data_IF_700261553879
#
_entry.id   IF_700261553879
#
_cell.length_a   1.000
_cell.length_b   1.000
_cell.length_c   1.000
_cell.angle_alpha   90.00
_cell.angle_beta   90.00
_cell.angle_gamma   90.00
#
_symmetry.space_group_name_H-M   'P 1'
#
loop_
_entity.id
_entity.type
_entity.pdbx_description
1 polymer ?
#
# COMPACT_ATOMS: atom_id res chain seq x y z
N UNK A 1 -18.99 6.37 53.22
CA UNK A 1 -18.49 5.31 52.54
C UNK A 1 -18.97 3.58 53.30
N UNK A 2 -20.03 3.23 52.87
CA UNK A 2 -20.90 1.88 53.62
C UNK A 2 -19.47 0.79 53.08
N UNK A 3 -19.09 0.35 54.15
CA UNK A 3 -18.42 -0.82 54.33
C UNK A 3 -19.04 -2.14 54.83
N UNK A 4 -19.00 -3.19 53.88
CA UNK A 4 -19.43 -4.24 54.05
C UNK A 4 -18.90 -5.21 54.72
N UNK A 5 -19.59 -5.60 56.30
CA UNK A 5 -18.87 -6.62 56.79
C UNK A 5 -19.42 -8.13 55.82
N UNK A 6 -18.58 -9.14 55.61
CA UNK A 6 -18.60 -10.44 55.44
C UNK A 6 -18.23 -10.96 56.42
N UNK A 7 -19.28 -12.26 56.44
CA UNK A 7 -18.86 -13.20 57.52
C UNK A 7 -19.20 -14.34 56.95
N UNK A 8 -18.14 -15.04 56.15
CA UNK A 8 -17.72 -16.36 55.87
C UNK A 8 -18.96 -17.40 56.12
N UNK A 9 -19.88 -18.16 55.76
CA UNK A 9 -20.61 -18.82 56.26
C UNK A 9 -19.43 -19.89 56.88
N UNK A 10 -20.24 -21.02 57.93
CA UNK A 10 -19.16 -22.12 58.43
C UNK A 10 -19.43 -22.72 57.54
N UNK A 11 -17.70 -23.29 57.92
CA UNK A 11 -17.53 -24.47 56.96
C UNK A 11 -17.88 -25.64 56.15
N UNK A 12 -19.22 -26.28 57.11
CA UNK A 12 -19.63 -27.19 56.40
C UNK A 12 -21.05 -26.42 55.57
N UNK A 13 -21.09 -25.48 55.54
CA UNK A 13 -22.32 -24.82 54.06
C UNK A 13 -21.27 -24.48 53.03
N UNK A 14 -20.23 -23.48 52.96
CA UNK A 14 -19.35 -23.04 52.07
C UNK A 14 -17.65 -22.85 52.30
N UNK A 15 -17.17 -23.08 51.44
CA UNK A 15 -15.63 -22.93 51.80
C UNK A 15 -15.25 -21.38 52.06
N UNK A 16 -14.34 -20.99 52.76
CA UNK A 16 -14.27 -19.84 52.54
C UNK A 16 -13.69 -19.16 50.83
N UNK A 17 -13.20 -20.42 50.51
CA UNK A 17 -12.16 -19.43 49.07
C UNK A 17 -13.40 -19.55 48.49
N UNK A 18 -14.61 -20.30 48.23
CA UNK A 18 -16.11 -19.78 47.02
C UNK A 18 -17.14 -18.76 47.58
N UNK A 19 -16.78 -18.11 48.85
CA UNK A 19 -17.42 -16.98 49.84
C UNK A 19 -15.96 -15.66 49.42
N UNK A 20 -14.81 -16.21 48.98
CA UNK A 20 -13.95 -15.19 48.69
C UNK A 20 -13.82 -14.68 47.04
N UNK A 21 -13.69 -15.79 46.41
CA UNK A 21 -14.12 -15.99 44.54
C UNK A 21 -15.12 -14.76 44.29
N UNK A 22 -16.50 -14.59 45.01
CA UNK A 22 -17.60 -13.79 44.67
C UNK A 22 -17.00 -12.30 44.69
N UNK A 23 -16.43 -11.94 45.55
CA UNK A 23 -15.87 -10.92 45.89
C UNK A 23 -14.61 -10.18 45.56
N UNK A 24 -13.78 -10.78 45.54
CA UNK A 24 -12.26 -10.36 45.13
C UNK A 24 -12.43 -9.59 43.66
N UNK A 25 -13.35 -9.85 42.68
CA UNK A 25 -13.88 -8.96 41.45
C UNK A 25 -14.32 -8.06 41.59
N UNK A 26 -15.63 -7.52 42.68
CA UNK A 26 -16.01 -6.47 42.80
C UNK A 26 -15.46 -5.23 43.69
N UNK A 27 -14.80 -5.81 44.40
CA UNK A 27 -14.36 -5.11 46.15
C UNK A 27 -12.82 -5.65 45.84
N UNK A 28 -12.34 -4.10 46.81
CA UNK A 28 -10.98 -4.47 46.96
C UNK A 28 -10.96 -5.05 48.69
N UNK A 29 -10.96 -6.34 48.85
CA UNK A 29 -11.12 -6.38 50.59
C UNK A 29 -9.75 -6.86 51.40
N UNK A 30 -10.33 -6.30 52.54
CA UNK A 30 -9.73 -6.57 53.69
C UNK A 30 -9.86 -8.34 54.31
N UNK A 31 -9.15 -8.89 54.21
CA UNK A 31 -9.28 -10.23 55.14
C UNK A 31 -8.73 -10.70 56.45
N UNK A 32 -9.67 -10.77 57.09
CA UNK A 32 -9.34 -11.14 58.58
C UNK A 32 -9.91 -12.69 58.53
N UNK A 33 -8.63 -13.42 59.64
CA UNK A 33 -8.72 -14.90 59.33
C UNK A 33 -8.60 -14.83 61.12
N UNK A 34 -10.14 -15.33 61.87
CA UNK A 34 -10.25 -15.59 63.49
C UNK A 34 -9.78 -17.08 63.95
N UNK A 35 -8.60 -16.95 64.63
CA UNK A 35 -8.41 -18.22 65.17
C UNK A 35 -8.40 -18.48 66.52
N UNK A 36 -9.17 -19.78 67.16
CA UNK A 36 -9.07 -19.22 68.46
C UNK A 36 -8.13 -20.49 69.47
N UNK A 37 -7.61 -21.61 68.98
CA UNK A 37 -6.24 -22.54 69.26
C UNK A 37 -5.29 -21.30 69.43
N UNK A 38 -4.17 -21.98 70.38
CA UNK A 38 -2.45 -21.56 69.77
C UNK A 38 -1.83 -22.23 68.87
N UNK A 39 -2.86 -22.98 67.77
CA UNK A 39 -2.16 -23.64 66.51
C UNK A 39 -2.98 -23.55 65.54
N UNK A 40 -2.50 -24.01 64.27
CA UNK A 40 -3.93 -24.07 62.89
C UNK A 40 -4.51 -25.24 63.23
N UNK A 41 -5.80 -25.61 62.97
CA UNK A 41 -5.94 -27.19 63.16
C UNK A 41 -5.71 -27.62 61.44
N UNK A 42 -5.87 -28.98 61.02
CA UNK A 42 -5.80 -29.27 59.68
C UNK A 42 -6.39 -28.84 58.81
N UNK A 43 -7.85 -28.17 59.39
CA UNK A 43 -8.97 -27.26 58.27
C UNK A 43 -8.64 -26.10 58.08
N UNK A 44 -8.02 -25.30 59.01
CA UNK A 44 -7.49 -24.06 59.11
C UNK A 44 -6.30 -24.19 57.74
N UNK A 45 -5.49 -25.12 58.12
CA UNK A 45 -4.06 -24.92 57.58
C UNK A 45 -4.51 -25.52 56.03
N UNK A 46 -5.59 -25.85 55.44
CA UNK A 46 -5.79 -26.82 54.15
C UNK A 46 -6.24 -25.30 53.67
N UNK A 47 -7.85 -25.05 54.59
CA UNK A 47 -7.99 -23.32 53.61
C UNK A 47 -7.16 -22.60 53.47
N UNK A 48 -6.46 -22.04 54.21
CA UNK A 48 -5.14 -20.96 54.12
C UNK A 48 -4.63 -21.56 52.69
N UNK A 49 -4.31 -22.79 52.63
CA UNK A 49 -3.59 -22.91 51.25
C UNK A 49 -4.10 -22.63 49.92
N UNK A 50 -5.14 -23.31 49.94
CA UNK A 50 -6.51 -22.85 48.89
C UNK A 50 -6.54 -21.48 48.77
N UNK A 51 -6.64 -20.70 49.76
CA UNK A 51 -6.74 -19.22 49.74
C UNK A 51 -5.62 -18.78 49.21
N UNK A 52 -4.40 -19.00 49.77
CA UNK A 52 -3.36 -18.26 48.88
C UNK A 52 -2.75 -18.43 47.73
N UNK A 53 -3.18 -20.15 47.58
CA UNK A 53 -3.29 -20.52 45.53
C UNK A 53 -4.03 -19.86 44.88
N UNK A 54 -5.07 -19.73 45.38
CA UNK A 54 -6.52 -18.87 44.45
C UNK A 54 -5.82 -17.58 44.38
N UNK A 55 -5.93 -16.52 45.37
CA UNK A 55 -5.85 -15.05 45.70
C UNK A 55 -4.51 -14.23 45.69
N UNK A 56 -3.52 -15.16 46.67
CA UNK A 56 -2.02 -14.43 47.14
C UNK A 56 -2.36 -13.22 48.10
N UNK A 57 -3.56 -13.09 48.54
CA UNK A 57 -3.87 -11.74 49.38
C UNK A 57 -3.47 -11.60 50.86
N UNK A 58 -2.89 -10.29 51.14
CA UNK A 58 -2.74 -10.33 52.64
C UNK A 58 -3.62 -10.51 53.24
N UNK A 59 -3.29 -11.31 54.43
CA UNK A 59 -4.55 -11.63 56.02
C UNK A 59 -3.77 -11.12 56.69
N UNK A 60 -5.01 -10.67 57.88
CA UNK A 60 -4.80 -10.17 59.10
C UNK A 60 -5.25 -11.44 60.16
N UNK A 61 -4.96 -12.25 60.39
CA UNK A 61 -4.60 -13.05 61.50
C UNK A 61 -5.10 -13.10 62.93
N UNK A 62 -6.19 -13.02 63.23
CA UNK A 62 -6.19 -12.71 65.10
C UNK A 62 -6.45 -13.87 65.80
N UNK A 63 -6.11 -14.05 66.83
CA UNK A 63 -6.21 -14.63 67.92
C UNK A 63 -7.00 -14.86 68.65
N UNK A 64 -8.34 -14.85 69.01
CA UNK A 64 -9.35 -15.16 70.16
C UNK A 64 -9.21 -16.13 70.92
N UNK A 65 -8.76 -15.55 72.07
CA UNK A 65 -9.07 -16.68 73.35
C UNK A 65 -10.38 -17.11 73.34
N UNK A 66 -10.22 -18.59 73.75
CA UNK A 66 -12.04 -19.23 74.47
C UNK A 66 -11.94 -18.26 75.96
N UNK A 67 -13.58 -17.91 75.65
CA UNK A 67 -13.95 -17.49 77.35
C UNK A 67 -14.18 -18.19 78.62
N UNK A 68 -12.98 -17.80 79.05
CA UNK A 68 -12.71 -18.55 80.72
C UNK A 68 -11.32 -19.13 80.54
N UNK A 69 -10.33 -19.22 79.64
CA UNK A 69 -9.04 -19.76 79.55
C UNK A 69 -8.68 -18.59 80.53
N UNK A 70 -8.16 -18.41 81.73
CA UNK A 70 -7.30 -17.67 82.21
C UNK A 70 -5.87 -18.28 81.70
N UNK A 71 -5.28 -17.77 80.44
CA UNK A 71 -3.46 -17.92 80.38
C UNK A 71 -2.70 -17.63 81.52
N UNK A 72 -2.72 -18.01 82.11
CA UNK A 72 -1.58 -18.16 83.07
C UNK A 72 -0.55 -19.01 82.14
N UNK A 73 0.40 -17.39 82.08
CA UNK A 73 2.11 -17.70 81.18
C UNK A 73 2.87 -16.58 81.76
N UNK A 74 4.04 -16.68 81.76
CA UNK A 74 4.94 -16.14 82.82
C UNK A 74 5.58 -14.50 82.75
N UNK A 75 5.90 -13.49 83.32
CA UNK A 75 6.53 -12.35 83.27
C UNK A 75 7.90 -12.02 82.67
N UNK A 76 8.35 -13.16 81.28
CA UNK A 76 9.46 -13.14 81.34
C UNK A 76 9.26 -13.04 79.39
N UNK A 77 9.99 -12.09 78.55
CA UNK A 77 10.21 -12.73 77.32
C UNK A 77 11.41 -13.37 76.61
N UNK A 78 10.42 -14.84 76.57
CA UNK A 78 11.21 -15.44 75.81
C UNK A 78 11.35 -15.11 74.34
N UNK A 79 12.43 -15.24 73.73
CA UNK A 79 12.79 -15.23 72.13
C UNK A 79 12.27 -16.12 70.74
N UNK A 80 11.26 -16.75 71.26
CA UNK A 80 10.83 -18.60 70.47
C UNK A 80 9.44 -17.89 70.00
N UNK A 81 9.71 -17.66 68.87
CA UNK A 81 8.47 -17.74 68.04
C UNK A 81 7.45 -18.81 68.35
N UNK A 82 6.00 -17.90 68.65
CA UNK A 82 4.69 -19.14 68.88
C UNK A 82 4.60 -20.20 67.65
N UNK A 83 4.00 -21.29 68.25
CA UNK A 83 3.54 -22.19 66.93
C UNK A 83 2.91 -21.57 65.93
N UNK A 84 1.79 -21.12 66.64
CA UNK A 84 0.77 -20.46 65.37
C UNK A 84 1.78 -19.28 64.31
N UNK A 85 2.95 -19.00 64.85
CA UNK A 85 3.58 -17.63 63.91
C UNK A 85 4.31 -18.45 63.23
N UNK A 86 5.09 -19.88 63.35
CA UNK A 86 5.74 -20.91 62.88
C UNK A 86 5.04 -21.64 61.87
N UNK A 87 3.82 -22.14 61.94
CA UNK A 87 2.50 -22.09 61.18
C UNK A 87 2.39 -21.72 60.30
N UNK A 88 2.12 -20.32 60.77
CA UNK A 88 1.86 -19.36 58.95
C UNK A 88 3.28 -18.80 58.45
N UNK A 89 4.09 -18.70 58.96
CA UNK A 89 5.58 -18.66 58.52
C UNK A 89 5.97 -19.87 57.37
N UNK A 90 5.45 -21.03 57.70
CA UNK A 90 5.72 -22.15 56.90
C UNK A 90 4.55 -22.29 55.96
N UNK A 91 3.50 -21.86 56.43
CA UNK A 91 2.15 -21.38 55.35
C UNK A 91 2.68 -20.01 53.79
N UNK A 92 4.02 -19.53 54.60
CA UNK A 92 4.35 -18.47 53.71
C UNK A 92 3.57 -16.78 53.84
N UNK A 93 2.82 -17.03 54.66
CA UNK A 93 1.65 -16.12 54.56
C UNK A 93 2.43 -14.74 55.80
N UNK A 94 3.37 -15.05 56.60
CA UNK A 94 4.45 -14.05 57.58
C UNK A 94 5.69 -14.14 56.93
N UNK A 95 6.53 -13.07 56.97
CA UNK A 95 8.08 -13.42 56.26
C UNK A 95 8.73 -12.94 57.71
N UNK A 96 9.56 -13.62 57.41
CA UNK A 96 10.94 -13.79 58.62
C UNK A 96 11.30 -12.24 58.83
N UNK A 97 11.12 -11.98 60.17
CA UNK A 97 11.58 -10.46 60.32
C UNK A 97 12.87 -10.69 60.26
N UNK A 98 13.70 -8.87 59.78
CA UNK A 98 14.51 -8.14 59.91
C UNK A 98 14.70 -8.10 61.03
N UNK A 99 15.85 -7.39 61.74
CA UNK A 99 15.69 -7.13 62.85
C UNK A 99 14.82 -5.93 63.77
N UNK A 100 13.96 -5.28 63.04
CA UNK A 100 13.15 -4.32 63.47
C UNK A 100 11.73 -4.94 63.79
N UNK A 101 11.40 -6.00 63.78
CA UNK A 101 9.68 -6.76 63.79
C UNK A 101 9.02 -6.21 63.56
N UNK A 102 9.44 -4.73 62.52
CA UNK A 102 7.77 -4.60 61.62
C UNK A 102 8.01 -5.46 60.30
N UNK A 103 6.85 -6.22 59.97
CA UNK A 103 6.53 -6.75 58.49
C UNK A 103 6.71 -6.02 57.36
N UNK A 104 6.91 -6.30 56.46
CA UNK A 104 6.50 -5.34 55.07
C UNK A 104 5.43 -4.54 55.40
N UNK A 105 5.29 -3.42 54.27
CA UNK A 105 3.80 -2.81 54.60
C UNK A 105 3.24 -3.24 53.42
N UNK A 106 1.69 -3.88 53.98
CA UNK A 106 0.63 -4.46 53.01
C UNK A 106 1.00 -6.04 52.79
N UNK A 107 1.34 -6.79 54.12
CA UNK A 107 1.63 -7.88 54.09
C UNK A 107 0.89 -8.66 55.22
N UNK A 108 0.71 -9.77 54.90
CA UNK A 108 -0.03 -10.38 56.48
C UNK A 108 0.43 -10.23 57.71
N UNK A 109 -0.62 -10.00 58.70
CA UNK A 109 -0.22 -9.46 59.83
C UNK A 109 -0.49 -10.57 61.26
N UNK A 110 -0.28 -11.44 62.38
CA UNK A 110 -0.39 -11.72 63.43
C UNK A 110 -0.61 -11.03 64.29
N UNK A 111 -2.39 -11.33 64.72
CA UNK A 111 -2.37 -10.40 66.37
C UNK A 111 -3.05 -11.50 67.32
N UNK A 112 -1.67 -11.70 67.95
CA UNK A 112 -2.15 -13.10 68.70
C UNK A 112 -2.67 -12.43 69.84
N UNK A 113 -3.03 -11.04 70.49
CA UNK A 113 -3.49 -10.68 71.93
C UNK A 113 -4.29 -9.65 71.66
N UNK A 114 -5.75 -9.85 72.05
CA UNK A 114 -6.91 -8.97 71.74
C UNK A 114 -6.18 -7.41 71.63
N UNK A 115 -5.94 -6.89 72.28
CA UNK A 115 -5.32 -5.27 72.70
C UNK A 115 -4.41 -5.05 71.13
N UNK A 116 -3.80 -6.11 70.24
CA UNK A 116 -3.20 -6.13 69.01
C UNK A 116 -4.16 -5.87 67.94
N UNK A 117 -5.65 -5.94 68.16
CA UNK A 117 -6.76 -5.59 67.46
C UNK A 117 -6.55 -4.41 66.64
N UNK A 118 -6.01 -3.47 67.50
CA UNK A 118 -5.61 -1.93 66.77
C UNK A 118 -4.67 -1.84 65.75
N UNK A 119 -4.05 -2.96 65.23
CA UNK A 119 -3.31 -3.20 64.40
C UNK A 119 -3.98 -3.20 63.02
N UNK A 120 -5.31 -3.70 63.34
CA UNK A 120 -6.46 -3.65 62.12
C UNK A 120 -6.28 -2.99 61.03
N UNK A 121 -6.52 -1.35 61.68
CA UNK A 121 -6.94 -0.01 61.54
C UNK A 121 -5.62 0.75 60.32
N UNK A 122 -4.34 -0.12 60.80
CA UNK A 122 -3.25 -0.06 60.26
C UNK A 122 -2.91 -0.72 58.97
N UNK A 123 -3.17 -2.01 59.42
CA UNK A 123 -2.74 -3.18 58.19
C UNK A 123 -3.96 -2.80 56.81
N UNK A 124 -5.12 -2.11 57.04
CA UNK A 124 -6.28 -1.86 56.39
C UNK A 124 -5.99 -0.60 55.65
N UNK A 125 -5.29 0.17 56.10
CA UNK A 125 -4.84 1.23 55.60
C UNK A 125 -3.40 1.49 54.70
N UNK A 126 -2.33 0.47 55.36
CA UNK A 126 -0.99 0.24 54.43
C UNK A 126 -1.96 -0.51 53.25
N UNK A 127 -2.40 -1.51 52.89
CA UNK A 127 -3.23 -2.35 52.31
C UNK A 127 -3.95 -1.73 51.00
N UNK A 128 -5.00 -0.48 51.57
CA UNK A 128 -5.90 0.08 50.28
C UNK A 128 -4.94 1.70 50.04
N UNK A 129 -3.86 2.01 50.59
CA UNK A 129 -2.82 2.35 50.31
C UNK A 129 -2.05 1.91 49.02
N UNK A 130 -1.73 0.71 49.44
CA UNK A 130 -0.56 -0.18 48.11
C UNK A 130 -1.56 -0.17 47.08
N UNK A 131 -2.59 -0.58 47.11
CA UNK A 131 -3.47 -0.81 45.88
C UNK A 131 -3.73 0.47 45.01
N UNK A 132 -3.71 1.46 46.05
CA UNK A 132 -4.21 2.85 45.24
C UNK A 132 -2.77 3.28 44.41
N UNK A 133 -1.85 3.26 45.16
CA UNK A 133 -0.30 3.41 44.32
C UNK A 133 -0.44 2.18 43.28
N UNK A 134 -0.25 1.32 43.30
CA UNK A 134 -0.18 0.47 42.34
C UNK A 134 -1.01 0.30 40.80
N UNK A 135 -2.71 0.95 41.35
CA UNK A 135 -3.71 1.32 40.30
C UNK A 135 -2.75 2.70 39.75
N UNK A 136 -2.82 3.85 40.32
CA UNK A 136 -2.21 4.73 39.88
C UNK A 136 -0.91 4.77 39.25
N UNK A 137 0.17 4.06 39.67
CA UNK A 137 1.25 3.60 38.70
C UNK A 137 0.86 3.21 37.36
N UNK A 138 0.12 1.90 37.12
CA UNK A 138 -0.26 1.27 35.92
C UNK A 138 -1.05 2.30 35.34
N UNK A 139 -1.89 3.08 35.62
CA UNK A 139 -2.64 4.08 35.10
C UNK A 139 -1.54 5.35 34.37
N UNK A 140 -0.69 5.50 35.29
CA UNK A 140 -0.04 6.69 34.88
C UNK A 140 1.28 5.63 33.67
N UNK A 141 1.32 4.83 33.55
CA UNK A 141 2.05 4.08 32.55
C UNK A 141 1.24 3.86 31.13
N UNK A 142 0.08 3.74 31.35
CA UNK A 142 -1.05 3.51 30.37
C UNK A 142 -1.21 4.77 29.51
N UNK A 143 -1.51 5.55 30.57
CA UNK A 143 -1.43 7.20 29.99
C UNK A 143 0.14 8.01 29.29
N UNK A 144 1.03 7.23 29.90
CA UNK A 144 2.12 8.36 29.12
C UNK A 144 2.48 7.13 27.81
N UNK A 145 2.61 6.01 27.70
CA UNK A 145 2.28 5.02 26.31
C UNK A 145 1.21 5.89 25.66
N UNK A 146 0.21 6.23 25.92
CA UNK A 146 -0.86 7.02 24.99
C UNK A 146 -0.32 8.25 24.22
N UNK A 147 -0.27 9.12 25.36
CA UNK A 147 0.80 10.27 25.13
C UNK A 147 2.02 10.11 23.91
N UNK A 148 2.74 9.49 24.62
CA UNK A 148 4.03 8.83 23.20
C UNK A 148 3.36 8.40 21.79
N UNK A 149 2.32 7.94 21.79
CA UNK A 149 1.71 7.47 20.66
C UNK A 149 1.31 8.42 19.77
N UNK A 150 0.66 9.49 20.57
CA UNK A 150 -0.28 10.74 19.83
C UNK A 150 0.68 11.69 19.62
N UNK A 151 1.92 11.43 20.51
CA UNK A 151 3.05 12.31 19.98
C UNK A 151 3.69 12.18 18.65
N UNK A 152 4.06 10.94 18.58
CA UNK A 152 4.91 10.46 17.39
C UNK A 152 4.08 10.25 16.57
N UNK A 153 2.76 10.06 16.43
CA UNK A 153 1.79 10.19 15.25
C UNK A 153 1.36 11.95 14.58
N UNK A 154 1.52 12.76 15.77
CA UNK A 154 1.57 14.06 15.40
C UNK A 154 3.11 14.47 14.46
N UNK A 155 4.15 13.88 14.85
CA UNK A 155 5.68 14.58 14.58
C UNK A 155 5.36 13.94 12.83
N UNK A 156 5.01 12.32 13.00
CA UNK A 156 4.73 11.85 11.67
C UNK A 156 3.70 12.65 10.70
N UNK A 157 2.60 12.47 10.92
CA UNK A 157 1.88 13.56 10.24
C UNK A 157 2.30 14.84 9.92
N UNK A 158 2.92 15.83 10.73
CA UNK A 158 3.53 16.94 10.70
C UNK A 158 4.70 17.04 9.19
N UNK A 159 5.59 15.92 9.69
CA UNK A 159 6.20 15.75 8.45
C UNK A 159 5.93 15.04 7.01
N UNK A 160 5.01 13.92 7.48
CA UNK A 160 4.21 14.09 6.12
C UNK A 160 3.70 15.14 5.15
N UNK A 161 3.17 16.26 6.05
CA UNK A 161 2.14 17.26 5.25
C UNK A 161 3.39 18.40 4.84
N UNK A 162 4.82 18.17 5.09
CA UNK A 162 5.76 18.97 4.31
C UNK A 162 6.49 18.38 3.53
N UNK A 163 6.80 16.69 3.42
CA UNK A 163 7.59 16.05 2.24
C UNK A 163 6.52 15.83 1.90
N UNK A 164 5.29 15.19 1.65
CA UNK A 164 4.32 15.02 0.51
C UNK A 164 4.12 16.12 -0.72
N UNK A 165 3.93 17.31 -0.24
CA UNK A 165 3.61 18.30 -1.42
C UNK A 165 4.87 18.35 -1.74
N UNK A 166 6.02 18.51 -1.84
CA UNK A 166 7.53 18.00 -2.48
C UNK A 166 8.06 17.21 -3.16
N UNK A 167 7.10 15.82 -2.57
CA UNK A 167 7.26 14.69 -3.60
C UNK A 167 6.10 14.66 -5.05
N UNK A 168 4.99 15.23 -4.56
CA UNK A 168 4.08 15.54 -5.43
C UNK A 168 4.54 16.33 -6.77
N UNK A 169 5.35 17.59 -6.34
CA UNK A 169 5.84 18.56 -7.13
C UNK A 169 7.38 17.75 -8.05
N UNK A 170 8.05 17.06 -7.57
CA UNK A 170 9.05 16.62 -8.10
C UNK A 170 8.42 15.23 -8.96
N UNK A 171 7.78 14.37 -8.83
CA UNK A 171 6.98 13.78 -9.37
C UNK A 171 6.40 14.67 -10.67
N UNK A 172 5.69 15.93 -10.79
CA UNK A 172 4.83 16.60 -12.08
C UNK A 172 6.37 16.90 -12.52
N UNK A 173 7.23 17.19 -12.14
CA UNK A 173 8.77 17.85 -13.07
C UNK A 173 8.90 16.93 -13.86
N UNK A 174 9.10 15.76 -12.82
CA UNK A 174 9.99 14.44 -13.62
C UNK A 174 9.07 13.95 -14.88
N UNK A 175 7.62 13.58 -14.53
CA UNK A 175 6.56 13.28 -15.70
C UNK A 175 6.40 14.58 -16.60
N UNK A 176 6.68 15.58 -16.37
CA UNK A 176 6.62 16.57 -17.55
C UNK A 176 8.30 16.58 -18.27
N UNK A 177 9.29 16.18 -17.84
CA UNK A 177 10.61 16.20 -18.37
C UNK A 177 10.41 14.62 -19.18
N UNK A 178 9.83 13.72 -19.20
CA UNK A 178 9.27 13.01 -19.59
C UNK A 178 8.35 12.91 -20.90
N UNK A 179 7.80 13.48 -20.90
CA UNK A 179 6.42 14.24 -21.73
C UNK A 179 7.02 14.68 -22.65
N UNK A 180 7.57 15.69 -22.26
CA UNK A 180 8.37 16.53 -23.37
C UNK A 180 9.36 16.12 -24.05
N UNK A 181 10.15 14.90 -23.57
CA UNK A 181 11.04 14.38 -23.86
C UNK A 181 10.66 13.48 -25.29
N UNK A 182 9.35 12.43 -24.87
CA UNK A 182 8.93 11.89 -25.71
C UNK A 182 7.77 12.14 -27.19
N UNK A 183 7.74 13.61 -26.66
CA UNK A 183 6.95 14.16 -27.61
C UNK A 183 8.25 15.05 -28.77
N UNK A 184 9.03 15.08 -27.97
CA UNK A 184 10.73 15.69 -29.24
C UNK A 184 11.03 14.55 -29.72
N UNK A 185 10.70 12.96 -29.35
CA UNK A 185 11.55 11.83 -30.01
C UNK A 185 10.57 12.01 -31.27
N UNK A 186 8.25 11.73 -30.82
CA UNK A 186 7.83 11.54 -31.70
C UNK A 186 7.87 12.32 -32.76
N UNK A 187 8.25 13.72 -32.86
CA UNK A 187 8.50 15.06 -33.60
C UNK A 187 9.35 14.71 -34.56
N UNK A 188 10.09 14.17 -34.16
CA UNK A 188 11.53 13.91 -34.61
C UNK A 188 11.36 12.37 -35.79
N UNK A 189 10.81 11.40 -35.21
CA UNK A 189 10.08 10.17 -35.48
C UNK A 189 9.15 10.65 -36.89
N UNK A 190 8.54 11.66 -36.95
CA UNK A 190 7.60 12.12 -38.00
C UNK A 190 8.36 12.35 -39.51
N UNK A 191 9.42 13.60 -39.01
CA UNK A 191 10.42 14.42 -39.99
C UNK A 191 11.24 12.74 -40.33
N UNK A 192 11.33 12.24 -39.94
CA UNK A 192 12.23 10.78 -40.22
C UNK A 192 11.23 9.86 -41.42
N UNK A 193 10.48 9.94 -40.96
CA UNK A 193 8.91 9.21 -41.60
C UNK A 193 8.73 9.41 -42.67
N UNK A 194 8.68 11.08 -42.68
CA UNK A 194 8.63 11.69 -44.12
C UNK A 194 9.39 11.82 -44.97
N UNK A 195 10.13 11.52 -44.39
CA UNK A 195 12.02 11.62 -45.84
C UNK A 195 11.93 10.24 -46.09
N UNK A 196 11.15 9.15 -45.11
CA UNK A 196 10.92 7.67 -45.76
C UNK A 196 10.14 7.72 -46.68
N UNK A 197 9.87 8.00 -46.63
CA UNK A 197 8.35 8.07 -47.44
C UNK A 197 8.53 8.94 -48.91
N UNK A 198 9.42 10.07 -48.72
CA UNK A 198 10.11 10.83 -49.76
C UNK A 198 10.99 9.70 -51.08
N UNK A 199 12.17 9.20 -50.10
CA UNK A 199 12.85 8.59 -50.91
C UNK A 199 12.23 7.07 -50.92
N UNK A 200 11.40 6.73 -50.63
CA UNK A 200 10.72 5.71 -51.13
C UNK A 200 10.02 5.79 -52.31
N UNK A 201 8.96 6.97 -52.35
CA UNK A 201 8.66 7.23 -53.80
C UNK A 201 9.34 7.96 -54.79
N UNK A 202 10.87 8.56 -54.51
CA UNK A 202 11.66 8.41 -55.44
C UNK A 202 12.39 7.59 -56.18
N UNK A 203 12.76 6.32 -55.34
CA UNK A 203 13.42 5.37 -56.02
C UNK A 203 12.74 4.24 -56.69
N UNK A 204 11.05 4.14 -55.72
CA UNK A 204 10.13 3.30 -56.59
C UNK A 204 9.37 3.81 -58.08
N UNK A 205 9.64 5.16 -58.37
CA UNK A 205 8.99 6.06 -59.09
C UNK A 205 9.38 5.69 -60.62
N UNK A 206 10.29 5.23 -61.18
CA UNK A 206 10.47 4.93 -62.99
C UNK A 206 9.81 3.20 -62.61
N UNK A 207 9.82 2.46 -61.46
CA UNK A 207 9.72 1.18 -61.49
C UNK A 207 7.63 1.17 -61.94
N UNK A 208 7.11 1.73 -60.83
CA UNK A 208 5.58 2.39 -60.77
C UNK A 208 5.11 3.17 -62.01
N UNK A 209 5.96 3.79 -63.11
CA UNK A 209 5.96 4.60 -64.43
C UNK A 209 5.71 3.25 -65.56
N UNK A 210 6.72 2.49 -65.20
CA UNK A 210 6.78 0.99 -66.12
C UNK A 210 5.35 0.06 -65.63
N UNK A 211 5.52 0.09 -64.98
CA UNK A 211 4.17 -0.72 -64.07
C UNK A 211 2.88 -0.50 -64.58
N UNK A 212 2.78 0.70 -64.39
CA UNK A 212 1.74 1.93 -65.19
C UNK A 212 1.58 1.19 -66.89
N UNK A 213 2.52 1.93 -67.60
CA UNK A 213 2.67 1.64 -68.79
C UNK A 213 2.59 0.18 -69.32
N UNK A 214 2.80 -0.90 -68.79
CA UNK A 214 2.37 -2.14 -69.16
C UNK A 214 0.76 -3.14 -68.57
N UNK A 215 0.49 -1.86 -67.56
CA UNK A 215 -0.79 -2.30 -67.05
C UNK A 215 -1.46 -3.11 -68.37
N UNK A 216 -2.18 -3.81 -68.29
CA UNK A 216 -3.89 -4.25 -69.00
C UNK A 216 -4.90 -4.42 -67.99
N UNK A 217 -5.78 -3.69 -68.38
CA UNK A 217 -7.14 -2.85 -67.72
C UNK A 217 -7.65 -4.35 -67.91
N UNK A 218 -8.21 -4.48 -66.79
CA UNK A 218 -9.49 -5.59 -66.64
C UNK A 218 -10.63 -4.89 -66.78
N UNK A 219 -11.92 -5.52 -67.26
CA UNK A 219 -13.23 -5.48 -67.69
C UNK A 219 -12.86 -4.36 -68.68
N UNK A 220 -11.94 -3.76 -69.21
CA UNK A 220 -12.54 -2.89 -70.30
C UNK A 220 -11.78 -3.23 -71.77
N UNK A 221 -12.44 -2.82 -72.90
CA UNK A 221 -12.65 -3.23 -73.63
C UNK A 221 -11.92 -1.64 -74.85
N UNK A 222 -10.37 -1.96 -75.04
CA UNK A 222 -9.64 -0.79 -75.72
C UNK A 222 -9.91 -0.80 -76.95
N UNK A 223 -10.41 -0.16 -78.13
CA UNK A 223 -10.31 -0.43 -78.97
C UNK A 223 -9.21 -0.29 -79.87
N UNK A 224 -8.72 -1.10 -81.04
CA UNK A 224 -7.19 -0.84 -81.27
C UNK A 224 -7.59 0.08 -82.35
N UNK A 225 -8.24 0.77 -83.22
CA UNK A 225 -8.55 1.05 -84.50
C UNK A 225 -8.37 2.75 -83.83
N UNK A 226 -8.51 2.90 -82.78
CA UNK A 226 -8.03 4.88 -82.49
C UNK A 226 -9.50 5.22 -82.28
N UNK A 227 -10.76 4.27 -81.91
CA UNK A 227 -11.88 4.92 -81.33
C UNK A 227 -11.77 5.61 -80.31
N UNK A 228 -12.45 7.00 -80.10
CA UNK A 228 -13.18 7.10 -78.73
C UNK A 228 -13.47 6.05 -77.31
N UNK A 229 -12.72 6.12 -76.54
CA UNK A 229 -12.77 5.35 -75.15
C UNK A 229 -13.86 6.06 -74.69
N UNK A 230 -14.76 5.54 -73.97
CA UNK A 230 -16.12 6.12 -73.30
C UNK A 230 -15.51 6.67 -72.43
N UNK A 231 -15.73 7.75 -71.53
CA UNK A 231 -15.60 8.60 -70.54
C UNK A 231 -15.63 7.75 -69.48
N UNK A 232 -16.45 6.64 -68.97
CA UNK A 232 -17.09 5.72 -68.21
C UNK A 232 -15.78 4.85 -67.80
N UNK A 233 -15.17 4.07 -68.74
CA UNK A 233 -14.14 3.51 -69.03
C UNK A 233 -12.93 4.11 -68.62
N UNK A 234 -12.71 5.31 -69.43
CA UNK A 234 -11.16 6.13 -69.25
C UNK A 234 -11.55 6.25 -67.61
N UNK A 235 -12.29 6.71 -66.97
CA UNK A 235 -12.35 6.85 -65.13
C UNK A 235 -12.15 5.81 -64.56
N UNK A 236 -12.15 4.42 -65.05
CA UNK A 236 -12.19 2.92 -64.59
C UNK A 236 -10.28 2.90 -64.93
N UNK A 237 -10.49 3.11 -65.94
CA UNK A 237 -8.50 3.04 -66.15
C UNK A 237 -7.88 3.81 -65.39
N UNK A 238 -8.06 5.08 -64.83
CA UNK A 238 -7.61 6.15 -64.03
C UNK A 238 -7.09 5.16 -62.42
N UNK A 239 -8.75 4.74 -62.29
CA UNK A 239 -8.93 3.79 -61.10
C UNK A 239 -8.59 2.45 -60.47
N UNK A 240 -7.64 1.79 -61.89
CA UNK A 240 -7.28 0.92 -62.04
C UNK A 240 -5.59 1.18 -61.36
N UNK A 241 -4.94 2.07 -62.56
CA UNK A 241 -3.61 2.81 -62.05
C UNK A 241 -3.79 3.39 -61.14
N UNK A 242 -4.38 3.93 -60.25
CA UNK A 242 -4.17 4.89 -59.20
C UNK A 242 -4.02 3.40 -57.78
N UNK A 243 -5.22 2.43 -58.52
CA UNK A 243 -5.29 1.36 -56.93
C UNK A 243 -3.83 0.15 -56.93
N UNK A 244 -3.18 0.15 -58.10
CA UNK A 244 -2.06 -0.55 -58.39
C UNK A 244 -0.79 0.53 -57.72
N UNK A 245 -0.85 2.41 -57.90
CA UNK A 245 0.12 2.86 -57.43
C UNK A 245 -0.21 2.98 -55.97
N UNK A 246 -1.32 2.96 -55.49
CA UNK A 246 -1.18 3.04 -54.15
C UNK A 246 -0.86 1.82 -53.38
N UNK A 247 -1.08 0.43 -54.19
CA UNK A 247 -1.10 -0.57 -53.44
C UNK A 247 0.52 -0.91 -53.16
N UNK A 248 1.31 -0.95 -54.25
CA UNK A 248 2.67 -0.88 -54.09
C UNK A 248 3.19 -0.22 -53.68
N UNK A 249 3.00 1.55 -53.63
CA UNK A 249 3.76 2.38 -52.72
C UNK A 249 3.20 2.14 -50.77
N UNK A 250 1.72 1.62 -50.51
CA UNK A 250 1.63 1.16 -49.40
C UNK A 250 2.28 -0.14 -49.00
N UNK A 251 2.46 -1.03 -49.53
CA UNK A 251 3.15 -2.41 -49.56
C UNK A 251 5.19 -2.02 -49.07
N UNK A 252 5.17 -1.12 -49.78
CA UNK A 252 6.89 -0.33 -49.72
C UNK A 252 7.09 0.04 -48.63
N UNK A 253 6.46 0.99 -48.62
CA UNK A 253 6.44 2.35 -47.14
C UNK A 253 6.29 1.33 -45.67
N UNK A 254 4.51 0.69 -45.77
CA UNK A 254 4.78 -0.12 -44.71
C UNK A 254 5.99 -1.47 -44.13
N UNK A 255 6.55 -1.68 -44.96
CA UNK A 255 7.78 -2.61 -44.40
C UNK A 255 8.37 -2.05 -43.97
N UNK A 256 8.97 -0.92 -44.56
CA UNK A 256 10.01 0.43 -43.66
C UNK A 256 9.90 1.10 -42.41
N UNK A 257 8.10 1.46 -42.29
CA UNK A 257 7.70 1.92 -41.20
C UNK A 257 7.82 0.98 -39.69
N UNK A 258 7.63 -0.14 -40.33
CA UNK A 258 6.99 -1.26 -39.44
C UNK A 258 8.86 -1.42 -38.42
N UNK A 259 9.86 -1.18 -38.94
CA UNK A 259 11.32 -1.01 -37.95
C UNK A 259 11.16 0.29 -37.31
N UNK A 260 10.74 1.31 -38.39
CA UNK A 260 10.86 2.44 -37.51
C UNK A 260 9.66 3.32 -36.60
N UNK A 261 8.65 2.57 -36.10
CA UNK A 261 7.69 2.21 -35.38
C UNK A 261 8.04 1.53 -34.15
N UNK A 262 8.81 0.03 -34.46
CA UNK A 262 9.07 -1.11 -33.63
C UNK A 262 10.04 -0.06 -33.13
N UNK A 263 10.98 0.46 -33.24
CA UNK A 263 12.44 1.42 -33.05
C UNK A 263 11.82 2.51 -31.90
N UNK A 264 10.47 3.36 -32.37
CA UNK A 264 9.82 4.00 -31.49
C UNK A 264 9.40 3.49 -30.50
N UNK A 265 8.66 2.27 -30.36
CA UNK A 265 8.55 1.55 -29.72
C UNK A 265 9.51 1.58 -28.16
N UNK A 266 10.36 0.92 -28.70
CA UNK A 266 11.07 0.42 -28.26
C UNK A 266 12.27 1.70 -27.23
N UNK A 267 12.45 2.91 -27.76
CA UNK A 267 13.13 4.01 -27.72
C UNK A 267 12.19 4.76 -26.74
N UNK A 268 10.94 4.42 -26.46
CA UNK A 268 9.46 4.80 -25.65
C UNK A 268 9.78 4.16 -24.59
N UNK A 269 9.89 3.06 -24.82
CA UNK A 269 9.65 1.97 -23.20
C UNK A 269 11.12 2.30 -22.20
N UNK A 270 12.61 2.18 -22.97
CA UNK A 270 13.42 2.29 -22.33
C UNK A 270 13.79 3.79 -21.95
N UNK A 271 13.49 4.55 -22.37
CA UNK A 271 13.28 5.88 -21.74
C UNK A 271 11.74 6.69 -20.26
N UNK A 272 11.66 5.69 -20.67
CA UNK A 272 10.38 4.87 -18.92
C UNK A 272 11.22 4.63 -18.31
N UNK A 273 11.83 3.87 -18.32
CA UNK A 273 12.58 2.74 -17.61
C UNK A 273 13.87 3.47 -17.15
N UNK A 274 14.59 4.09 -17.86
CA UNK A 274 15.34 4.93 -17.07
C UNK A 274 15.22 5.96 -16.23
N UNK A 275 14.23 6.51 -16.36
CA UNK A 275 12.97 7.66 -15.62
C UNK A 275 12.94 7.37 -14.32
N UNK A 276 12.19 5.61 -14.67
CA UNK A 276 11.68 5.30 -13.55
C UNK A 276 12.93 4.85 -12.54
N UNK A 277 14.06 4.34 -12.62
CA UNK A 277 14.95 3.77 -12.16
C UNK A 277 15.48 5.33 -11.50
N UNK A 278 15.87 5.79 -12.30
CA UNK A 278 16.33 7.31 -12.08
C UNK A 278 15.90 8.15 -10.27
N UNK A 279 14.20 7.63 -10.65
CA UNK A 279 13.26 7.89 -9.84
C UNK A 279 13.16 7.19 -8.49
N UNK A 280 13.28 5.75 -8.43
CA UNK A 280 13.64 5.13 -7.00
C UNK A 280 15.19 5.06 -6.37
N UNK A 281 16.01 5.76 -7.61
CA UNK A 281 17.54 6.14 -6.61
C UNK A 281 17.68 7.11 -5.98
N UNK A 282 17.26 7.97 -6.74
CA UNK A 282 16.96 9.40 -6.37
C UNK A 282 16.44 9.39 -5.04
N UNK A 283 15.71 8.56 -4.71
CA UNK A 283 14.58 8.48 -3.59
C UNK A 283 15.27 8.19 -2.33
N UNK A 284 16.07 7.09 -2.35
CA UNK A 284 16.91 6.23 -1.45
C UNK A 284 18.04 7.32 -0.91
N UNK A 285 18.94 8.23 -1.65
CA UNK A 285 19.85 9.10 -1.55
C UNK A 285 19.56 10.78 -0.57
N UNK A 286 18.20 10.56 -0.58
CA UNK A 286 17.53 11.85 -0.26
C UNK A 286 16.73 11.78 1.29
N UNK A 287 16.41 10.87 2.06
CA UNK A 287 15.76 10.69 2.94
C UNK A 287 15.94 9.96 4.26
N UNK A 288 17.10 9.05 4.20
CA UNK A 288 17.68 8.86 5.48
C UNK A 288 18.71 8.03 5.30
N UNK A 289 20.08 8.52 6.48
CA UNK A 289 20.96 7.80 7.24
C UNK A 289 20.26 6.87 8.15
N UNK A 290 20.64 5.13 7.99
CA UNK A 290 19.93 4.31 8.63
C UNK A 290 19.76 4.43 10.32
N UNK A 291 18.75 4.33 10.36
CA UNK A 291 19.01 3.89 12.62
C UNK A 291 17.68 3.30 12.57
N UNK A 292 18.37 2.23 13.37
CA UNK A 292 17.85 1.32 14.19
C UNK A 292 16.58 0.77 13.87
N UNK A 293 16.35 -0.74 13.28
CA UNK A 293 15.60 -2.15 14.16
C UNK A 293 14.53 -2.15 13.47
N UNK A 294 13.79 -2.76 12.27
CA UNK A 294 12.77 -3.51 12.12
C UNK A 294 11.88 -3.29 12.34
N UNK A 295 10.93 -2.79 11.65
CA UNK A 295 9.74 -3.16 11.40
C UNK A 295 10.04 -2.96 9.55
N UNK A 296 9.56 -3.90 8.80
CA UNK A 296 9.49 -3.58 7.75
C UNK A 296 8.09 -2.65 7.45
N UNK A 297 8.07 -1.50 6.84
CA UNK A 297 7.15 -0.49 6.95
C UNK A 297 6.70 -0.20 5.04
N UNK A 298 6.56 -1.16 4.94
CA UNK A 298 6.17 -1.42 3.09
C UNK A 298 4.87 -0.26 3.48
N UNK A 299 5.73 1.00 3.02
CA UNK A 299 5.16 2.13 2.80
C UNK A 299 5.92 2.94 1.69
N UNK A 300 5.35 4.15 1.79
CA UNK A 300 4.63 4.58 0.19
C UNK A 300 5.64 4.85 -0.78
N UNK A 301 6.63 4.00 -1.33
CA UNK A 301 7.78 3.89 -2.23
C UNK A 301 7.42 3.20 -3.76
N UNK A 302 6.05 2.64 -3.36
CA UNK A 302 5.76 1.63 -4.29
C UNK A 302 4.33 2.33 -4.66
N UNK A 303 3.55 3.49 -4.96
CA UNK A 303 2.47 4.03 -5.06
C UNK A 303 3.11 4.61 -6.39
N UNK A 304 4.31 5.40 -6.24
CA UNK A 304 4.83 6.39 -7.70
C UNK A 304 5.02 5.24 -8.88
N UNK A 305 5.98 4.27 -8.45
CA UNK A 305 6.14 3.61 -9.39
C UNK A 305 4.90 2.31 -9.88
N UNK A 306 4.56 1.64 -8.98
CA UNK A 306 3.46 0.50 -9.72
C UNK A 306 2.36 1.34 -10.03
N UNK A 307 1.72 2.75 -10.03
CA UNK A 307 0.99 3.29 -10.56
C UNK A 307 1.22 4.05 -11.71
N UNK A 308 2.32 4.54 -11.72
CA UNK A 308 2.97 5.16 -13.00
C UNK A 308 3.06 3.68 -14.30
N UNK A 309 3.51 2.68 -13.80
CA UNK A 309 3.81 1.84 -14.34
C UNK A 309 2.65 0.57 -14.84
N UNK A 310 1.36 0.66 -13.99
CA UNK A 310 -0.32 0.26 -13.65
C UNK A 310 -0.90 1.10 -14.88
N UNK A 311 -0.70 2.39 -15.38
CA UNK A 311 -1.31 3.45 -16.15
C UNK A 311 -0.66 3.01 -17.29
N UNK A 312 0.34 2.99 -17.44
CA UNK A 312 1.15 3.35 -18.75
C UNK A 312 1.02 1.30 -19.37
N UNK A 313 1.24 0.26 -18.60
CA UNK A 313 1.07 -1.28 -19.06
C UNK A 313 -0.11 -1.36 -19.36
N UNK A 314 -1.25 -0.94 -18.84
CA UNK A 314 -2.45 -0.73 -19.52
C UNK A 314 -2.92 -0.33 -20.64
N UNK A 315 -2.62 0.28 -20.99
CA UNK A 315 -2.19 0.97 -22.45
C UNK A 315 -1.24 0.83 -23.03
N UNK A 316 -0.15 0.17 -22.67
CA UNK A 316 0.31 -0.11 -23.87
C UNK A 316 0.50 -1.57 -24.11
N UNK A 317 -0.34 -2.50 -22.91
CA UNK A 317 -0.98 -4.12 -23.94
C UNK A 317 -2.08 -3.98 -24.20
N UNK A 318 -2.74 -2.69 -24.19
CA UNK A 318 -4.21 -2.42 -25.21
C UNK A 318 -3.34 -2.47 -27.00
N UNK A 319 -1.97 -1.70 -27.09
CA UNK A 319 -1.09 -1.42 -28.33
C UNK A 319 -0.66 -2.52 -28.73
N UNK A 320 -0.80 -4.10 -27.92
CA UNK A 320 -0.03 -5.36 -28.35
C UNK A 320 -1.52 -5.88 -29.33
N UNK A 321 -2.60 -5.13 -29.30
CA UNK A 321 -3.36 -5.44 -30.73
C UNK A 321 -3.14 -4.40 -31.59
N UNK A 322 -1.95 -4.27 -31.79
CA UNK A 322 -0.96 -3.47 -32.98
C UNK A 322 -1.78 -4.65 -34.61
N UNK A 323 -2.66 -5.41 -34.42
CA UNK A 323 -2.96 -6.48 -35.91
C UNK A 323 -3.51 -5.85 -36.82
N UNK A 324 -4.18 -4.42 -36.52
CA UNK A 324 -5.36 -3.84 -36.96
C UNK A 324 -4.53 -2.34 -38.00
N UNK A 325 -3.27 -2.73 -38.60
CA UNK A 325 -2.78 -1.62 -39.00
C UNK A 325 -3.29 -1.86 -40.51
N UNK A 326 -4.11 -2.84 -41.05
CA UNK A 326 -4.68 -3.47 -41.92
C UNK A 326 -6.05 -2.29 -42.31
N UNK A 327 -6.69 -2.25 -41.07
CA UNK A 327 -7.63 -0.98 -40.75
C UNK A 327 -7.20 0.38 -41.20
N UNK A 328 -6.49 0.85 -40.78
CA UNK A 328 -6.02 2.17 -40.89
C UNK A 328 -5.06 2.98 -42.51
N UNK A 329 -4.93 1.71 -43.37
CA UNK A 329 -4.78 2.05 -44.33
C UNK A 329 -6.12 1.63 -45.71
N UNK A 330 -6.97 1.28 -44.99
CA UNK A 330 -8.37 0.70 -45.66
C UNK A 330 -8.92 1.78 -46.16
N UNK A 331 -9.03 2.47 -45.35
CA UNK A 331 -10.41 3.33 -45.72
C UNK A 331 -10.89 5.23 -46.32
N UNK A 332 -9.27 5.90 -46.36
CA UNK A 332 -9.66 7.36 -47.03
C UNK A 332 -8.24 8.33 -46.81
N UNK A 333 -7.69 7.89 -47.42
CA UNK A 333 -6.49 8.81 -47.51
C UNK A 333 -6.38 9.40 -49.10
N UNK A 334 -7.12 10.67 -49.32
CA UNK A 334 -6.69 11.61 -50.29
C UNK A 334 -7.25 11.24 -51.81
N UNK A 335 -8.62 11.24 -51.60
CA UNK A 335 -9.64 11.69 -52.96
C UNK A 335 -10.16 12.53 -53.04
N UNK A 336 -8.93 13.85 -53.28
CA UNK A 336 -9.32 14.91 -54.29
C UNK A 336 -8.93 15.23 -55.57
N UNK A 337 -9.82 14.84 -56.66
CA UNK A 337 -10.29 15.40 -57.64
C UNK A 337 -9.33 16.46 -58.45
N UNK A 338 -8.10 15.56 -59.37
CA UNK A 338 -8.03 16.27 -60.63
C UNK A 338 -9.02 15.76 -61.73
N UNK A 339 -9.49 16.92 -61.80
CA UNK A 339 -10.18 17.74 -63.07
C UNK A 339 -9.03 16.94 -64.37
N UNK A 340 -9.19 17.23 -65.46
CA UNK A 340 -8.64 17.15 -66.85
C UNK A 340 -8.30 16.21 -67.92
N UNK A 341 -9.10 16.68 -68.64
CA UNK A 341 -9.43 16.53 -70.26
C UNK A 341 -8.81 15.22 -70.93
N UNK A 342 -9.45 14.45 -71.38
CA UNK A 342 -9.98 13.15 -72.06
C UNK A 342 -9.00 13.65 -73.16
N UNK A 343 -7.66 12.13 -73.14
CA UNK A 343 -6.80 12.31 -74.27
C UNK A 343 -7.70 11.60 -75.29
N UNK A 344 -6.94 11.61 -76.83
CA UNK A 344 -7.31 10.59 -77.69
C UNK A 344 -7.18 9.18 -78.10
N UNK A 345 -6.16 8.62 -76.96
CA UNK A 345 -6.14 7.31 -77.13
C UNK A 345 -5.73 6.40 -75.56
N UNK A 346 -5.54 5.71 -75.39
CA UNK A 346 -5.05 5.14 -73.91
C UNK A 346 -4.09 4.46 -74.26
N UNK A 347 -2.65 5.08 -74.49
CA UNK A 347 -1.39 4.88 -74.89
C UNK A 347 -0.71 4.73 -74.17
N UNK A 348 0.74 3.84 -73.85
CA UNK A 348 1.44 3.99 -72.77
C UNK A 348 1.97 5.01 -71.86
N UNK A 349 2.33 6.14 -72.59
CA UNK A 349 2.40 6.88 -72.37
C UNK A 349 1.40 8.21 -71.11
N UNK A 350 -0.34 7.61 -72.17
CA UNK A 350 -1.01 8.20 -70.93
C UNK A 350 -1.28 7.81 -69.38
N UNK A 351 -0.67 6.43 -70.44
CA UNK A 351 -0.93 5.48 -68.55
C UNK A 351 0.57 6.17 -67.45
N UNK A 352 2.06 6.71 -67.83
CA UNK A 352 2.59 6.90 -67.47
C UNK A 352 2.36 8.67 -66.50
N UNK A 353 1.51 9.08 -67.73
CA UNK A 353 1.17 10.49 -67.47
C UNK A 353 0.15 10.45 -65.86
N UNK A 354 -1.16 9.40 -66.16
CA UNK A 354 -1.86 9.14 -65.09
C UNK A 354 -1.15 9.04 -63.91
N UNK A 355 -0.25 7.89 -63.94
CA UNK A 355 0.76 7.66 -62.45
C UNK A 355 1.69 8.50 -62.23
N UNK A 356 2.20 9.19 -63.00
CA UNK A 356 3.10 10.33 -62.32
C UNK A 356 2.04 11.59 -61.32
N UNK A 357 0.99 11.71 -62.11
CA UNK A 357 0.15 12.84 -61.89
C UNK A 357 -0.65 12.12 -60.22
N UNK A 358 -0.62 10.56 -59.86
CA UNK A 358 -1.57 10.35 -59.19
C UNK A 358 0.14 10.13 -57.84
N UNK A 359 1.12 9.67 -58.71
CA UNK A 359 2.36 9.51 -57.55
C UNK A 359 2.58 10.83 -57.06
N UNK A 360 2.63 12.30 -57.87
CA UNK A 360 2.84 13.66 -57.31
C UNK A 360 1.29 14.41 -56.35
N UNK A 361 0.56 13.36 -56.18
CA UNK A 361 -0.75 13.98 -55.77
C UNK A 361 -0.99 13.44 -54.56
N UNK A 362 0.21 12.38 -54.17
CA UNK A 362 0.08 11.89 -52.69
C UNK A 362 1.30 12.64 -51.94
N UNK A 363 0.60 13.36 -50.88
CA UNK A 363 1.71 14.23 -50.12
C UNK A 363 2.24 13.50 -49.00
N UNK A 364 3.31 13.03 -48.71
CA UNK A 364 4.49 12.03 -47.84
C UNK A 364 3.99 12.59 -46.26
N UNK A 365 3.80 14.45 -46.51
CA UNK A 365 3.44 15.36 -45.00
C UNK A 365 2.84 14.52 -44.32
N UNK A 366 1.08 14.32 -45.14
CA UNK A 366 0.09 13.71 -44.76
C UNK A 366 -0.02 12.40 -44.07
N UNK A 367 1.03 11.76 -44.93
CA UNK A 367 0.93 10.37 -44.23
C UNK A 367 1.64 10.06 -42.89
N UNK A 368 2.75 10.95 -43.10
CA UNK A 368 3.88 11.31 -41.71
C UNK A 368 2.46 11.57 -40.26
N UNK A 369 2.26 12.72 -41.02
CA UNK A 369 1.54 13.43 -40.08
C UNK A 369 0.06 12.67 -39.62
N UNK A 370 -0.34 11.64 -40.27
CA UNK A 370 -1.48 10.49 -39.57
C UNK A 370 -1.08 9.51 -38.76
N UNK A 371 0.16 9.15 -38.87
CA UNK A 371 0.98 8.14 -38.40
C UNK A 371 1.61 8.84 -36.90
N UNK A 372 1.91 9.84 -37.06
CA UNK A 372 2.67 10.19 -35.82
C UNK A 372 1.50 11.54 -35.09
N UNK A 373 0.36 11.55 -35.64
CA UNK A 373 -0.57 12.01 -35.01
C UNK A 373 -1.57 11.27 -33.62
N UNK A 374 -1.16 9.83 -34.27
CA UNK A 374 -2.21 8.84 -33.43
C UNK A 374 -1.37 9.00 -32.48
N UNK A 375 -0.07 8.72 -32.29
CA UNK A 375 1.10 8.27 -31.27
C UNK A 375 1.02 10.15 -30.28
N UNK A 376 0.85 11.03 -31.02
CA UNK A 376 0.93 12.32 -29.35
C UNK A 376 -0.39 11.90 -29.11
N UNK A 377 -1.83 11.93 -29.70
CA UNK A 377 -3.01 11.71 -29.25
C UNK A 377 -2.74 11.30 -27.94
N UNK A 378 -1.99 9.62 -28.00
CA UNK A 378 -2.06 8.73 -27.07
C UNK A 378 -1.10 9.16 -25.77
N UNK A 379 -0.26 9.81 -26.20
CA UNK A 379 0.78 10.06 -25.27
C UNK A 379 0.65 11.66 -24.36
N UNK A 380 -0.48 12.64 -24.73
CA UNK A 380 -1.13 13.32 -24.09
C UNK A 380 -1.97 12.88 -23.82
N UNK A 381 -3.07 12.05 -24.01
CA UNK A 381 -3.90 11.16 -23.14
C UNK A 381 -3.29 11.13 -21.73
N UNK A 382 -2.68 10.41 -21.89
CA UNK A 382 -1.23 9.72 -20.60
C UNK A 382 -1.08 10.86 -19.83
N UNK A 383 -0.52 11.96 -20.33
CA UNK A 383 0.15 12.89 -19.66
C UNK A 383 -0.89 13.49 -18.39
N UNK A 384 -2.28 14.07 -19.37
CA UNK A 384 -3.65 14.35 -19.26
C UNK A 384 -4.10 13.39 -17.93
N UNK A 385 -4.21 12.39 -17.83
CA UNK A 385 -4.78 11.22 -17.12
C UNK A 385 -3.55 11.28 -15.64
N UNK A 386 -2.59 11.33 -15.91
CA UNK A 386 -1.23 10.96 -14.79
C UNK A 386 -1.87 12.60 -13.94
N UNK A 387 -1.76 14.05 -14.54
CA UNK A 387 -2.06 15.08 -14.14
C UNK A 387 -3.26 15.07 -13.37
N UNK A 388 -4.10 14.39 -14.05
CA UNK A 388 -5.56 14.66 -13.04
C UNK A 388 -5.72 13.66 -12.00
N UNK A 389 -4.54 12.66 -11.53
CA UNK A 389 -4.39 11.29 -10.85
C UNK A 389 -3.62 11.92 -9.48
N UNK A 390 -2.95 13.01 -10.30
CA UNK A 390 -1.91 13.77 -9.47
C UNK A 390 -2.97 15.01 -8.38
N UNK A 391 -3.96 15.52 -9.25
CA UNK A 391 -4.95 16.39 -8.51
C UNK A 391 -5.38 15.37 -7.26
N UNK A 392 -5.80 14.16 -7.28
CA UNK A 392 -7.04 13.33 -6.42
C UNK A 392 -6.43 13.05 -5.43
N UNK A 393 -4.34 12.79 -4.94
CA UNK A 393 -4.02 12.80 -3.76
C UNK A 393 -3.34 13.78 -3.62
#
# INVERSE_FOLDING_TARGET
QEVDIVVAPCRGFQPAEATLAELVNQVLPVVTFAISQPQLSPSDQAELKEIKEKFSLPIFFLRVPEAGSEDKHPKTPSRDTSPLQQQLLDLGYLSPCGPCGCGAPGSSVLAERPDKLRLLSSFCRQLLQRHLVEAATRLSEVHGRCLNIFINQAFDMQRDLQITPKRLEYTRRKENELYESLMGIANRKQEEMKEMIVDTLGSMKEELLEDAASMEFRDIIIPENGEPVSSKDIKRCIQQIQELIISRLNQAVANKLISSVDYLRESFVGTLERCLKSLEESWEGSVHPPRGTDRAREGPVHITSNYLKQVWEMEATKSGRLGDWGGIWGGGMIIQRLTWVSPPAITGDWKRKVAQDAIESLSASKLAKSICSQFRTRLNSSHEAFAASLRQV
#
